data_IF_068985755144
#
_entry.id   IF_068985755144
#
_cell.length_a   1.000
_cell.length_b   1.000
_cell.length_c   1.000
_cell.angle_alpha   90.00
_cell.angle_beta   90.00
_cell.angle_gamma   90.00
#
_symmetry.space_group_name_H-M   'P 1'
#
loop_
_entity.id
_entity.type
_entity.pdbx_description
1 polymer ?
#
# COMPACT_ATOMS: atom_id res chain seq x y z
N UNK A 1 -15.07 -18.74 -13.16
CA UNK A 1 -14.39 -19.14 -12.15
C UNK A 1 -14.97 -18.39 -10.99
N UNK A 2 -15.24 -19.14 -10.24
CA UNK A 2 -16.04 -19.78 -9.01
C UNK A 2 -14.98 -19.17 -7.93
N UNK A 3 -15.54 -17.77 -7.67
CA UNK A 3 -14.42 -17.59 -6.20
C UNK A 3 -14.57 -18.30 -4.61
N UNK A 4 -13.93 -18.45 -3.86
CA UNK A 4 -14.67 -18.47 -2.27
C UNK A 4 -15.07 -17.70 -1.75
N UNK A 5 -16.40 -17.99 -1.15
CA UNK A 5 -16.14 -16.82 0.16
C UNK A 5 -15.56 -16.66 1.49
N UNK A 6 -15.41 -15.46 1.60
CA UNK A 6 -14.23 -15.95 3.05
C UNK A 6 -15.37 -16.12 3.90
N UNK A 7 -14.37 -16.56 5.12
CA UNK A 7 -15.11 -16.99 6.44
C UNK A 7 -15.02 -15.62 7.29
N UNK A 8 -15.88 -15.42 8.21
CA UNK A 8 -16.07 -14.36 9.26
C UNK A 8 -16.72 -14.98 10.42
N UNK A 9 -16.29 -14.44 11.55
CA UNK A 9 -16.90 -14.49 12.94
C UNK A 9 -18.02 -14.22 13.38
N UNK A 10 -18.79 -14.22 14.31
CA UNK A 10 -19.91 -14.05 15.27
C UNK A 10 -20.37 -12.17 15.00
N UNK A 11 -18.88 -11.34 15.14
CA UNK A 11 -18.68 -9.88 15.31
C UNK A 11 -18.57 -9.56 13.69
N UNK A 12 -18.85 -10.69 12.53
CA UNK A 12 -18.43 -9.93 11.39
C UNK A 12 -17.12 -9.57 10.92
N UNK A 13 -16.09 -9.86 11.70
CA UNK A 13 -14.64 -10.02 11.61
C UNK A 13 -14.18 -11.26 10.77
N UNK A 14 -13.45 -11.13 9.59
CA UNK A 14 -12.83 -11.93 8.38
C UNK A 14 -11.84 -12.85 9.25
N UNK A 15 -11.90 -14.21 9.06
CA UNK A 15 -10.78 -15.06 10.04
C UNK A 15 -9.47 -15.81 8.84
N UNK A 16 -8.45 -15.50 9.71
CA UNK A 16 -7.30 -15.74 8.57
C UNK A 16 -7.55 -17.16 8.50
N UNK A 17 -6.98 -17.67 7.19
CA UNK A 17 -7.14 -18.64 6.94
C UNK A 17 -5.65 -19.90 7.23
N UNK A 18 -4.49 -18.98 7.85
CA UNK A 18 -3.37 -19.54 8.04
C UNK A 18 -3.19 -19.72 9.67
N UNK A 19 -3.98 -19.06 10.25
CA UNK A 19 -4.49 -18.31 11.75
C UNK A 19 -5.47 -19.27 12.57
N UNK A 20 -6.45 -18.93 12.12
CA UNK A 20 -8.03 -18.96 12.63
C UNK A 20 -8.34 -18.05 13.26
N UNK A 21 -7.81 -17.31 13.25
CA UNK A 21 -7.81 -15.89 14.38
C UNK A 21 -8.55 -14.90 13.45
N UNK A 22 -9.52 -14.04 13.91
CA UNK A 22 -10.84 -12.76 13.66
C UNK A 22 -9.75 -11.56 13.70
N UNK A 23 -9.77 -10.83 12.64
CA UNK A 23 -9.09 -9.43 12.48
C UNK A 23 -10.03 -8.31 11.61
N UNK A 24 -9.56 -6.87 12.19
CA UNK A 24 -10.54 -6.15 11.47
C UNK A 24 -10.14 -5.54 10.38
N UNK A 25 -8.34 -5.97 10.15
CA UNK A 25 -8.04 -5.61 9.28
C UNK A 25 -7.13 -7.06 9.02
N UNK A 26 -8.18 -7.66 8.20
CA UNK A 26 -7.26 -9.22 8.25
C UNK A 26 -5.63 -8.98 7.24
N UNK A 27 -5.97 -8.17 6.03
CA UNK A 27 -4.92 -8.13 4.79
C UNK A 27 -3.51 -7.34 5.22
N UNK A 28 -3.44 -6.54 6.40
CA UNK A 28 -2.64 -6.02 7.26
C UNK A 28 -1.99 -6.85 7.99
N UNK A 29 -2.87 -7.84 8.82
CA UNK A 29 -2.50 -9.16 9.30
C UNK A 29 -1.38 -9.64 9.00
N UNK A 30 -1.95 -10.46 7.51
CA UNK A 30 -1.22 -11.65 6.76
C UNK A 30 -0.04 -11.31 6.28
N UNK A 31 -0.19 -9.24 5.50
CA UNK A 31 1.25 -9.14 5.08
C UNK A 31 2.36 -8.98 6.60
N UNK A 32 1.63 -8.31 7.68
CA UNK A 32 2.88 -8.27 8.71
C UNK A 32 2.80 -9.85 9.65
N UNK A 33 1.94 -10.83 9.69
CA UNK A 33 2.62 -11.66 10.30
C UNK A 33 3.09 -12.61 9.56
N UNK A 34 2.42 -12.91 8.16
CA UNK A 34 2.69 -13.86 7.23
C UNK A 34 3.56 -13.38 5.76
N UNK A 35 4.10 -12.38 5.54
CA UNK A 35 4.72 -12.19 4.97
C UNK A 35 4.13 -11.64 2.97
N UNK A 36 2.49 -12.24 3.27
CA UNK A 36 2.13 -12.48 1.97
C UNK A 36 1.38 -11.21 2.05
N UNK A 37 1.48 -10.36 0.48
CA UNK A 37 0.67 -9.54 0.27
C UNK A 37 -1.06 -9.75 -0.15
N UNK A 38 -2.28 -8.95 -0.26
CA UNK A 38 -3.35 -9.18 -0.12
C UNK A 38 -3.67 -10.01 -1.72
N UNK A 39 -3.11 -10.08 -2.68
CA UNK A 39 -2.94 -10.99 -3.98
C UNK A 39 -2.53 -11.74 -3.87
N UNK A 40 -1.81 -12.40 -3.31
CA UNK A 40 -0.64 -13.88 -2.98
C UNK A 40 -1.88 -14.45 -1.85
N UNK A 41 -2.28 -14.05 -0.89
CA UNK A 41 -3.32 -14.61 0.06
C UNK A 41 -4.45 -14.85 -0.70
N UNK A 42 -5.20 -13.90 -1.70
CA UNK A 42 -6.38 -14.00 -2.15
C UNK A 42 -6.66 -15.04 -3.35
N UNK A 43 -5.56 -15.16 -4.27
CA UNK A 43 -4.91 -16.43 -4.67
C UNK A 43 -4.63 -17.57 -4.34
N UNK A 44 -4.09 -17.78 -3.19
CA UNK A 44 -3.62 -18.76 -2.32
C UNK A 44 -5.02 -19.68 -1.57
N UNK A 45 -5.61 -18.94 -1.30
CA UNK A 45 -7.11 -19.35 -0.69
C UNK A 45 -8.37 -19.14 -1.83
N UNK A 46 -7.92 -19.33 -3.08
CA UNK A 46 -9.17 -19.27 -3.48
C UNK A 46 -10.38 -17.76 -3.94
N UNK A 47 -9.64 -17.11 -3.09
CA UNK A 47 -10.66 -15.64 -3.04
C UNK A 47 -10.75 -14.92 -4.03
N UNK A 48 -11.87 -13.79 -4.17
CA UNK A 48 -11.35 -13.07 -5.77
C UNK A 48 -11.12 -11.98 -4.83
N UNK A 49 -9.41 -11.66 -6.13
CA UNK A 49 -8.23 -11.12 -6.07
C UNK A 49 -9.18 -9.50 -5.06
N UNK A 50 -9.78 -8.44 -6.67
CA UNK A 50 -10.84 -7.54 -6.68
C UNK A 50 -11.65 -6.92 -5.36
N UNK A 51 -11.71 -8.01 -4.65
CA UNK A 51 -12.94 -8.12 -3.43
C UNK A 51 -12.33 -7.79 -1.96
N UNK A 52 -12.45 -6.77 -1.64
CA UNK A 52 -12.08 -6.39 -0.24
C UNK A 52 -12.33 -7.30 0.99
N UNK A 53 -11.75 -7.55 1.99
CA UNK A 53 -11.59 -8.27 3.16
C UNK A 53 -11.10 -7.50 4.04
N UNK A 54 -12.14 -7.13 4.69
CA UNK A 54 -12.51 -6.72 6.43
C UNK A 54 -13.75 -6.40 6.77
N UNK A 55 -13.38 -6.05 8.76
CA UNK A 55 -14.69 -6.68 8.92
C UNK A 55 -15.92 -5.49 8.77
N UNK A 56 -17.34 -5.94 9.34
CA UNK A 56 -18.40 -4.81 8.89
C UNK A 56 -18.38 -3.54 9.72
N UNK A 57 -17.57 -3.72 11.06
CA UNK A 57 -17.54 -2.85 11.41
C UNK A 57 -16.64 -1.19 11.10
N UNK A 58 -15.84 -1.84 11.08
CA UNK A 58 -14.22 -1.34 9.88
C UNK A 58 -14.83 -0.56 8.77
N UNK A 59 -15.96 -1.20 8.16
CA UNK A 59 -16.41 -0.51 6.74
C UNK A 59 -17.57 0.61 6.87
N UNK A 60 -18.54 0.64 8.31
CA UNK A 60 -18.98 1.43 8.27
C UNK A 60 -17.96 2.48 9.16
N UNK A 61 -17.19 2.32 9.40
CA UNK A 61 -16.30 3.62 10.25
C UNK A 61 -15.87 4.34 9.19
N UNK A 62 -15.19 3.33 8.10
CA UNK A 62 -14.22 4.04 6.96
C UNK A 62 -15.50 4.61 6.33
N UNK A 63 -16.40 4.30 6.03
CA UNK A 63 -17.46 5.13 5.51
C UNK A 63 -17.78 6.59 5.96
N UNK A 64 -18.48 6.41 7.41
CA UNK A 64 -18.66 7.85 7.96
C UNK A 64 -17.37 8.57 8.03
N UNK A 65 -16.16 8.18 8.36
CA UNK A 65 -15.24 8.89 7.87
C UNK A 65 -14.66 9.46 6.51
N UNK A 66 -15.48 8.87 5.24
CA UNK A 66 -15.08 9.36 4.09
C UNK A 66 -16.31 10.59 4.08
N UNK A 67 -17.20 10.04 4.24
CA UNK A 67 -18.56 11.10 4.35
C UNK A 67 -18.35 12.52 5.28
N UNK A 68 -18.27 12.50 6.68
CA UNK A 68 -17.60 13.27 7.29
C UNK A 68 -16.12 14.70 6.50
N UNK A 69 -15.84 13.91 5.88
CA UNK A 69 -14.58 14.46 4.85
C UNK A 69 -14.41 14.53 3.77
N UNK A 70 -16.27 14.70 3.06
CA UNK A 70 -16.76 14.43 1.91
C UNK A 70 -15.69 15.54 0.81
N UNK A 71 -16.06 17.16 1.31
CA UNK A 71 -15.22 17.96 0.36
C UNK A 71 -13.41 17.80 -0.16
N UNK A 72 -12.72 17.34 0.87
CA UNK A 72 -11.11 16.39 0.51
C UNK A 72 -11.61 15.28 -0.07
N UNK A 73 -11.67 14.41 0.46
CA UNK A 73 -11.72 13.09 0.19
C UNK A 73 -12.59 12.54 -1.07
N UNK A 74 -14.06 12.95 -1.24
CA UNK A 74 -14.97 12.72 -2.42
C UNK A 74 -14.68 13.57 -3.23
N UNK A 75 -14.89 15.31 -3.19
CA UNK A 75 -15.25 15.88 -4.48
C UNK A 75 -13.42 16.46 -4.81
N UNK A 76 -12.78 16.70 -4.15
CA UNK A 76 -11.36 16.84 -4.52
C UNK A 76 -10.47 16.04 -5.30
N UNK A 77 -10.70 14.69 -4.06
CA UNK A 77 -9.78 13.49 -4.71
C UNK A 77 -9.91 12.80 -5.94
N UNK A 78 -11.47 12.45 -5.45
CA UNK A 78 -12.59 11.35 -6.31
C UNK A 78 -13.09 11.70 -7.62
N UNK A 79 -13.81 13.43 -7.36
CA UNK A 79 -14.55 14.26 -8.41
C UNK A 79 -13.68 14.63 -9.17
N UNK A 80 -12.51 15.63 -8.82
CA UNK A 80 -12.29 16.71 -9.71
C UNK A 80 -10.90 15.90 -9.98
N UNK A 81 -9.85 15.68 -8.69
CA UNK A 81 -8.83 14.78 -8.60
C UNK A 81 -8.86 13.56 -9.94
N UNK A 82 -10.23 13.14 -10.03
CA UNK A 82 -10.18 11.83 -10.52
C UNK A 82 -10.65 12.02 -12.02
N UNK A 83 -10.70 12.68 -12.46
CA UNK A 83 -11.13 13.42 -14.12
C UNK A 83 -9.85 13.40 -14.64
N UNK A 84 -8.89 14.06 -13.89
CA UNK A 84 -7.57 13.98 -14.93
C UNK A 84 -7.07 12.81 -15.06
N UNK A 85 -7.22 11.53 -14.02
CA UNK A 85 -7.14 10.00 -14.16
C UNK A 85 -8.12 9.05 -14.83
N UNK A 86 -9.31 9.42 -15.57
CA UNK A 86 -10.01 8.23 -15.98
C UNK A 86 -9.63 7.70 -17.15
N UNK A 87 -9.83 6.50 -17.50
CA UNK A 87 -9.98 6.06 -18.80
C UNK A 87 -10.05 6.97 -19.81
N UNK A 88 -9.31 7.40 -21.11
CA UNK A 88 -9.78 8.17 -22.25
C UNK A 88 -9.73 6.69 -23.33
N UNK A 89 -10.42 6.96 -24.10
CA UNK A 89 -10.24 6.16 -25.61
C UNK A 89 -9.02 6.52 -26.63
N UNK A 90 -7.78 5.87 -26.76
CA UNK A 90 -6.61 6.20 -26.98
C UNK A 90 -5.22 5.84 -25.69
N UNK A 91 -6.21 5.84 -24.70
CA UNK A 91 -5.28 5.67 -23.53
C UNK A 91 -4.38 4.70 -23.74
N UNK A 92 -3.20 4.67 -23.91
CA UNK A 92 -1.80 4.23 -23.78
C UNK A 92 -0.99 3.54 -22.34
N UNK A 93 -1.59 4.44 -21.27
CA UNK A 93 -0.86 4.78 -19.65
C UNK A 93 -1.85 3.23 -19.20
N UNK A 94 -2.38 2.54 -19.70
CA UNK A 94 -2.76 1.66 -19.40
C UNK A 94 -1.90 0.43 -19.82
N UNK A 95 -1.60 0.59 -20.80
CA UNK A 95 -0.20 -0.35 -21.80
C UNK A 95 0.36 -1.42 -20.79
N UNK A 96 0.39 -2.55 -20.79
CA UNK A 96 0.87 -3.26 -19.25
C UNK A 96 2.61 -3.06 -19.48
N UNK A 97 3.23 -3.37 -20.87
CA UNK A 97 4.38 -2.98 -20.70
C UNK A 97 4.82 -1.63 -20.61
N UNK A 98 3.99 -0.69 -20.68
CA UNK A 98 4.55 0.87 -20.50
C UNK A 98 4.26 1.51 -18.98
N UNK A 99 3.23 0.37 -18.46
CA UNK A 99 3.11 0.02 -16.55
C UNK A 99 4.42 -0.24 -16.32
N UNK A 100 4.92 -1.38 -16.93
CA UNK A 100 6.07 -2.33 -15.73
C UNK A 100 7.53 -1.51 -15.77
N UNK A 101 7.31 -0.63 -17.21
CA UNK A 101 9.05 0.39 -17.88
C UNK A 101 8.62 1.16 -16.35
N UNK A 102 8.02 2.15 -16.55
CA UNK A 102 7.49 3.40 -15.89
C UNK A 102 7.64 3.32 -14.27
N UNK A 103 7.39 1.69 -13.78
CA UNK A 103 7.67 1.22 -12.31
C UNK A 103 8.57 0.44 -12.27
N UNK A 104 9.53 0.08 -13.06
CA UNK A 104 10.83 -0.22 -13.01
C UNK A 104 11.91 1.47 -12.91
N UNK A 105 11.37 2.33 -13.61
CA UNK A 105 12.00 3.48 -13.34
C UNK A 105 12.04 4.08 -12.21
N UNK A 106 10.64 4.06 -11.76
CA UNK A 106 10.50 4.49 -10.18
C UNK A 106 11.27 4.04 -9.16
N UNK A 107 10.92 2.59 -9.09
CA UNK A 107 12.30 1.57 -8.43
C UNK A 107 13.74 2.25 -8.42
N UNK A 108 14.28 2.14 -9.57
CA UNK A 108 15.60 2.52 -10.11
C UNK A 108 15.56 3.96 -9.22
N UNK A 109 15.41 4.80 -9.41
CA UNK A 109 14.96 6.52 -9.02
C UNK A 109 15.31 6.39 -7.23
N UNK A 110 14.23 6.04 -6.86
CA UNK A 110 13.81 5.77 -5.64
C UNK A 110 15.37 5.19 -4.88
N UNK A 111 15.79 4.04 -5.42
CA UNK A 111 16.90 3.42 -5.22
C UNK A 111 18.21 3.89 -5.08
N UNK A 112 18.53 5.15 -6.17
CA UNK A 112 19.43 5.61 -6.25
C UNK A 112 19.03 6.82 -5.29
N UNK A 113 18.06 6.88 -4.94
CA UNK A 113 18.07 8.56 -4.15
C UNK A 113 18.22 8.06 -2.67
N UNK A 114 17.69 7.07 -2.14
CA UNK A 114 18.13 5.93 -1.08
C UNK A 114 19.89 5.92 -0.70
N UNK A 115 20.21 5.66 -2.27
CA UNK A 115 21.81 5.67 -1.98
C UNK A 115 22.51 6.84 -1.61
N UNK A 116 22.19 8.00 -2.02
CA UNK A 116 22.59 9.24 -2.20
C UNK A 116 22.27 9.56 -0.78
N UNK A 117 21.40 9.73 -0.46
CA UNK A 117 20.83 10.15 1.08
C UNK A 117 21.61 9.18 2.48
N UNK A 118 21.92 8.13 2.00
CA UNK A 118 23.12 7.06 2.89
C UNK A 118 24.69 7.40 2.72
N UNK A 119 24.86 7.86 1.23
CA UNK A 119 26.33 8.09 1.29
C UNK A 119 26.31 9.82 2.02
N UNK A 120 25.54 10.75 1.79
CA UNK A 120 25.06 11.84 2.40
C UNK A 120 25.61 11.99 3.59
N UNK A 121 24.80 11.11 4.57
CA UNK A 121 24.75 10.80 5.95
C UNK A 121 26.35 10.28 6.32
N UNK A 122 27.30 9.61 5.86
CA UNK A 122 28.67 9.09 5.66
C UNK A 122 29.36 10.31 5.93
N UNK A 123 29.24 10.51 4.86
CA UNK A 123 29.85 12.40 4.39
C UNK A 123 29.62 13.16 5.69
N UNK A 124 28.79 13.26 6.35
CA UNK A 124 28.77 14.44 7.06
C UNK A 124 29.43 13.83 8.40
N UNK A 125 29.24 12.64 9.07
CA UNK A 125 29.76 12.20 9.76
C UNK A 125 31.23 12.20 9.60
N UNK A 126 31.60 11.74 9.04
CA UNK A 126 33.01 11.86 8.72
C UNK A 126 33.33 13.28 8.86
N UNK A 127 32.92 14.57 8.10
CA UNK A 127 32.91 15.70 8.54
C UNK A 127 32.92 16.43 9.70
N UNK A 128 32.29 15.40 10.42
CA UNK A 128 31.87 15.90 12.13
C UNK A 128 33.37 15.56 12.52
N UNK A 129 33.63 13.98 12.12
CA UNK A 129 34.83 13.50 13.02
C UNK A 129 36.15 14.22 13.03
N UNK A 130 36.37 14.52 11.23
CA UNK A 130 37.75 15.42 11.14
C UNK A 130 37.47 16.71 11.41
N UNK A 131 37.07 17.05 12.13
CA UNK A 131 36.37 18.55 12.74
C UNK A 131 36.71 18.11 14.16
N UNK A 132 36.20 17.27 14.90
CA UNK A 132 36.29 17.42 16.28
C UNK A 132 37.92 17.21 16.74
N UNK A 133 38.34 16.09 15.39
CA UNK A 133 40.02 15.71 15.74
C UNK A 133 41.27 16.78 15.57
N UNK A 134 40.60 17.71 14.90
CA UNK A 134 41.42 19.41 14.53
C UNK A 134 40.98 19.90 15.94
N UNK A 135 40.21 20.09 16.62
CA UNK A 135 39.84 20.78 18.06
C UNK A 135 40.82 20.28 18.82
N UNK A 136 41.58 19.45 18.85
CA UNK A 136 42.11 18.25 20.15
C UNK A 136 43.50 18.30 20.04
N UNK A 137 44.03 18.94 18.59
CA UNK A 137 45.36 19.39 18.61
C UNK A 137 45.46 21.15 19.07
#
# INVERSE_FOLDING_TARGET
>A
MTYLEHQFNKKGQPICAICAVAYDKLLLHVNKRHGLNAQEYKVRFGLNPRKGIQSRKLQKLMRKAALANYDKVIMQNLIIGGISSRFKEGNTATDIERVRETSRERMTLQWARKKQSNNMGVVQLATEIARQLRNLK
#
